data_IF_923114616165
#
_entry.id   IF_923114616165
#
_cell.length_a   1.000
_cell.length_b   1.000
_cell.length_c   1.000
_cell.angle_alpha   90.00
_cell.angle_beta   90.00
_cell.angle_gamma   90.00
#
_symmetry.space_group_name_H-M   'P 1'
#
loop_
_entity.id
_entity.type
_entity.pdbx_description
1 polymer ?
#
# COMPACT_ATOMS: atom_id res chain seq x y z
N UNK A 1 21.07 -38.86 66.45
CA UNK A 1 21.57 -37.27 66.92
C UNK A 1 20.82 -36.28 66.26
N UNK A 2 19.73 -36.15 65.84
CA UNK A 2 18.47 -35.28 66.25
C UNK A 2 18.97 -34.13 66.85
N UNK A 3 18.41 -33.01 66.15
CA UNK A 3 17.95 -32.23 66.65
C UNK A 3 16.59 -31.37 66.17
N UNK A 4 15.39 -30.95 66.33
CA UNK A 4 14.77 -30.24 65.38
C UNK A 4 14.48 -29.12 66.21
N UNK A 5 14.06 -28.03 65.77
CA UNK A 5 12.99 -26.79 66.47
C UNK A 5 13.38 -25.61 64.94
N UNK A 6 11.89 -25.11 64.30
CA UNK A 6 10.52 -24.89 64.67
C UNK A 6 10.65 -23.34 65.08
N UNK A 7 9.25 -22.57 63.96
CA UNK A 7 8.29 -21.53 64.55
C UNK A 7 9.79 -20.32 63.44
N UNK A 8 8.65 -19.23 63.13
CA UNK A 8 6.79 -19.31 62.41
C UNK A 8 6.82 -17.78 62.19
N UNK A 9 6.24 -17.32 61.10
CA UNK A 9 5.87 -16.55 60.09
C UNK A 9 5.76 -15.03 60.41
N UNK A 10 6.08 -14.49 59.12
CA UNK A 10 6.06 -13.20 58.93
C UNK A 10 5.09 -12.73 57.61
N UNK A 11 3.64 -12.96 57.38
CA UNK A 11 2.60 -12.09 56.37
C UNK A 11 3.16 -10.77 56.17
N UNK A 12 3.66 -10.35 55.30
CA UNK A 12 3.36 -9.02 54.90
C UNK A 12 3.26 -8.91 53.52
N UNK A 13 1.92 -8.51 52.81
CA UNK A 13 1.08 -7.22 51.64
C UNK A 13 1.27 -7.71 50.40
N UNK A 14 -0.17 -8.45 49.69
CA UNK A 14 -0.46 -7.98 48.59
C UNK A 14 -0.01 -6.58 48.31
N UNK A 15 0.93 -6.02 46.82
CA UNK A 15 -0.01 -5.62 46.09
C UNK A 15 0.22 -6.16 44.76
N UNK A 16 -0.93 -5.87 44.24
CA UNK A 16 -1.23 -6.05 42.57
C UNK A 16 -1.42 -4.71 42.14
N UNK A 17 0.05 -4.94 41.43
CA UNK A 17 -0.06 -3.49 40.42
C UNK A 17 -0.39 -4.12 39.67
N UNK A 18 -2.06 -3.74 39.32
CA UNK A 18 -2.34 -3.74 37.78
C UNK A 18 -1.93 -2.67 36.73
N UNK A 19 -0.84 -2.44 36.29
CA UNK A 19 -0.93 -1.39 35.45
C UNK A 19 -1.26 -1.80 34.16
N UNK A 20 -2.67 -1.08 33.99
CA UNK A 20 -3.74 -1.22 32.79
C UNK A 20 -3.15 -0.70 31.70
N UNK A 21 -2.22 -0.91 31.08
CA UNK A 21 -1.95 -0.78 29.80
C UNK A 21 -3.37 -0.68 29.17
N UNK A 22 -4.14 0.27 29.15
CA UNK A 22 -5.18 0.75 28.29
C UNK A 22 -4.68 1.00 27.30
N UNK A 23 -4.82 0.07 26.23
CA UNK A 23 -4.65 -0.15 24.48
C UNK A 23 -5.37 1.08 24.21
N UNK A 24 -4.56 1.65 23.49
CA UNK A 24 -5.26 3.09 23.10
C UNK A 24 -5.40 2.29 21.37
N UNK A 25 -6.46 1.51 21.41
CA UNK A 25 -7.30 0.98 20.05
C UNK A 25 -7.14 2.59 19.54
N UNK A 26 -6.79 2.66 18.45
CA UNK A 26 -6.77 4.49 17.88
C UNK A 26 -7.67 3.68 16.77
N UNK A 27 -8.84 3.98 16.77
CA UNK A 27 -9.84 3.19 15.64
C UNK A 27 -9.24 4.11 14.61
N UNK A 28 -8.69 3.28 13.96
CA UNK A 28 -8.38 3.57 12.50
C UNK A 28 -10.01 3.88 11.95
N UNK A 29 -10.83 4.57 11.76
CA UNK A 29 -11.80 4.56 10.92
C UNK A 29 -11.39 4.13 9.64
N UNK A 30 -11.11 2.93 9.07
CA UNK A 30 -11.30 2.46 7.86
C UNK A 30 -12.79 3.25 7.17
N UNK A 31 -11.96 3.85 6.06
CA UNK A 31 -12.54 4.46 5.40
C UNK A 31 -13.31 3.75 4.17
N UNK A 32 -14.56 2.86 4.23
CA UNK A 32 -15.41 2.05 3.45
C UNK A 32 -14.98 3.27 2.13
N UNK A 33 -14.37 3.43 1.37
CA UNK A 33 -14.06 4.82 0.14
C UNK A 33 -14.40 3.42 -1.23
N UNK A 34 -15.60 3.92 -1.47
CA UNK A 34 -16.25 3.10 -2.77
C UNK A 34 -15.61 3.39 -3.44
N UNK A 35 -14.41 4.51 -3.92
CA UNK A 35 -13.58 5.01 -4.11
C UNK A 35 -12.25 5.07 -3.85
N UNK A 36 -11.01 4.49 -4.39
CA UNK A 36 -9.65 5.01 -3.61
C UNK A 36 -8.65 5.57 -5.30
N UNK A 37 -7.84 6.18 -4.92
CA UNK A 37 -6.96 6.46 -5.97
C UNK A 37 -5.84 6.93 -5.56
N UNK A 38 -5.02 6.64 -6.52
CA UNK A 38 -3.47 6.96 -6.08
C UNK A 38 -2.79 7.98 -7.31
N UNK A 39 -2.70 9.70 -7.31
CA UNK A 39 -2.17 10.35 -8.19
C UNK A 39 -0.81 10.89 -7.88
N UNK A 40 -0.36 11.39 -8.97
CA UNK A 40 1.03 11.94 -9.34
C UNK A 40 1.38 12.58 -10.25
N UNK A 41 1.89 13.77 -10.15
CA UNK A 41 2.19 14.75 -11.24
C UNK A 41 3.62 14.27 -11.40
N UNK A 42 4.32 13.64 -12.45
CA UNK A 42 5.53 13.58 -13.25
C UNK A 42 6.03 14.69 -14.33
N UNK A 43 7.17 15.06 -14.00
CA UNK A 43 8.00 15.82 -15.41
C UNK A 43 8.80 14.57 -15.98
N UNK A 44 8.80 14.69 -17.26
CA UNK A 44 9.24 13.42 -17.91
C UNK A 44 10.03 14.14 -18.64
N UNK A 45 11.16 13.57 -18.77
CA UNK A 45 12.84 14.72 -19.38
C UNK A 45 13.19 13.43 -20.98
N UNK A 46 13.70 14.41 -21.85
CA UNK A 46 14.09 13.52 -23.33
C UNK A 46 15.42 12.27 -22.89
N UNK A 47 15.94 12.60 -21.71
CA UNK A 47 17.13 12.36 -21.50
C UNK A 47 17.12 11.37 -20.49
N UNK A 48 15.83 10.20 -19.35
CA UNK A 48 16.22 10.27 -18.44
C UNK A 48 17.52 9.58 -18.29
N UNK A 49 18.46 9.37 -17.23
CA UNK A 49 19.63 8.44 -16.56
C UNK A 49 19.09 6.99 -16.41
N UNK A 50 19.80 6.00 -17.47
CA UNK A 50 19.19 4.64 -17.33
C UNK A 50 19.34 4.06 -15.82
N UNK A 51 18.64 3.44 -15.51
CA UNK A 51 17.80 3.07 -14.22
C UNK A 51 17.49 4.11 -13.30
N UNK A 52 17.08 5.55 -13.73
CA UNK A 52 16.10 6.68 -13.04
C UNK A 52 14.42 6.13 -12.71
N UNK A 53 14.36 6.10 -11.49
CA UNK A 53 13.16 5.96 -10.82
C UNK A 53 12.44 6.72 -9.98
N UNK A 54 10.92 6.83 -10.06
CA UNK A 54 10.44 7.35 -9.04
C UNK A 54 9.12 6.67 -8.36
N UNK A 55 9.02 6.70 -7.17
CA UNK A 55 7.62 5.66 -6.65
C UNK A 55 6.69 6.51 -6.01
N UNK A 56 5.42 5.95 -6.00
CA UNK A 56 4.43 6.84 -4.68
C UNK A 56 3.98 5.37 -4.24
N UNK A 57 3.55 5.50 -2.97
CA UNK A 57 2.72 4.36 -1.76
C UNK A 57 1.78 5.20 -1.00
N UNK A 58 0.75 4.04 -1.53
CA UNK A 58 -0.50 4.67 -0.30
C UNK A 58 -0.24 3.15 0.73
N UNK A 59 -0.93 3.43 1.47
CA UNK A 59 -1.51 2.32 2.44
C UNK A 59 -3.44 2.19 2.56
N UNK A 60 -3.80 1.25 2.27
CA UNK A 60 -5.41 1.68 2.21
C UNK A 60 -5.94 0.15 2.81
N UNK A 61 -7.26 0.67 3.70
CA UNK A 61 -7.88 -0.11 4.08
C UNK A 61 -9.12 -0.55 2.97
N UNK A 62 -9.31 -1.74 2.80
CA UNK A 62 -10.30 -2.60 2.04
C UNK A 62 -11.37 -3.06 2.86
N UNK A 63 -12.37 -3.23 2.34
CA UNK A 63 -13.78 -4.15 2.93
C UNK A 63 -13.47 -5.37 1.75
N UNK A 64 -14.05 -6.10 2.03
CA UNK A 64 -13.91 -7.88 0.80
C UNK A 64 -14.92 -6.97 -0.13
N UNK A 65 -14.60 -7.75 -0.98
CA UNK A 65 -15.56 -6.78 -2.50
C UNK A 65 -15.08 -7.29 -3.83
N UNK A 66 -15.77 -7.09 -4.71
CA UNK A 66 -15.39 -6.69 -6.39
C UNK A 66 -14.87 -5.16 -5.99
N UNK A 67 -13.73 -5.05 -7.01
CA UNK A 67 -13.25 -3.55 -7.14
C UNK A 67 -12.98 -3.76 -9.12
N UNK A 68 -13.01 -2.18 -9.70
CA UNK A 68 -12.59 -2.27 -10.67
C UNK A 68 -11.07 -1.46 -10.47
N UNK A 69 -10.13 -1.66 -10.81
CA UNK A 69 -8.95 -1.29 -11.22
C UNK A 69 -8.70 -0.60 -12.59
N UNK A 70 -8.06 0.45 -12.63
CA UNK A 70 -6.96 1.30 -13.80
C UNK A 70 -6.24 2.02 -13.55
N UNK A 71 -5.02 1.83 -14.42
CA UNK A 71 -4.14 2.77 -14.41
C UNK A 71 -4.13 3.61 -15.51
N UNK A 72 -4.02 4.99 -15.29
CA UNK A 72 -3.98 5.85 -16.22
C UNK A 72 -2.78 6.96 -16.11
N UNK A 73 -2.15 7.66 -17.19
CA UNK A 73 -1.17 8.87 -17.90
C UNK A 73 -1.47 9.19 -18.92
N UNK A 74 -1.97 10.66 -18.29
CA UNK A 74 -2.07 11.82 -19.29
C UNK A 74 -1.07 13.01 -19.47
N UNK A 75 -0.52 13.72 -20.56
CA UNK A 75 -0.21 14.75 -20.54
C UNK A 75 -0.84 16.31 -21.22
N UNK A 76 -2.39 15.94 -21.35
CA UNK A 76 -3.28 16.75 -22.03
C UNK A 76 -3.41 16.48 -23.28
N UNK A 77 -2.39 15.67 -24.10
CA UNK A 77 -2.09 15.81 -25.27
C UNK A 77 -2.23 13.83 -25.85
N UNK A 78 -2.12 13.16 -24.97
CA UNK A 78 -1.92 11.88 -25.39
C UNK A 78 -2.19 11.02 -23.88
N UNK A 79 -2.95 9.93 -23.90
CA UNK A 79 -3.24 9.45 -23.18
C UNK A 79 -3.03 7.90 -23.31
N UNK A 80 -2.21 7.46 -22.04
CA UNK A 80 -1.54 6.10 -22.02
C UNK A 80 -2.99 5.17 -20.87
N UNK A 81 -3.09 4.11 -21.25
CA UNK A 81 -3.93 3.24 -20.41
C UNK A 81 -3.16 1.92 -20.19
N UNK A 82 -2.76 1.20 -18.78
CA UNK A 82 -2.63 0.04 -18.48
C UNK A 82 -3.26 -0.51 -20.44
N UNK A 83 -2.17 -1.74 -20.70
CA UNK A 83 -2.78 -2.42 -21.55
C UNK A 83 -3.82 -3.72 -21.19
N UNK A 84 -4.04 -3.83 -19.95
CA UNK A 84 -4.93 -4.71 -19.34
C UNK A 84 -6.50 -3.97 -19.30
N UNK A 85 -6.56 -2.75 -19.41
CA UNK A 85 -7.58 -1.67 -18.85
C UNK A 85 -7.86 -2.02 -17.98
N UNK A 86 -9.73 -1.30 -17.95
CA UNK A 86 -10.06 -1.74 -17.13
C UNK A 86 -10.11 -3.18 -16.25
N UNK A 87 -10.29 -3.61 -14.97
CA UNK A 87 -10.26 -4.58 -14.80
C UNK A 87 -11.11 -4.93 -13.38
N UNK A 88 -12.12 -5.75 -13.07
CA UNK A 88 -12.31 -6.43 -12.16
C UNK A 88 -11.82 -7.31 -11.18
N UNK A 89 -11.49 -7.44 -9.72
CA UNK A 89 -11.32 -8.03 -8.78
C UNK A 89 -12.02 -8.47 -7.90
N UNK A 90 -11.73 -9.19 -7.15
CA UNK A 90 -12.32 -9.74 -6.02
C UNK A 90 -10.77 -9.28 -5.36
N UNK A 91 -11.32 -8.72 -4.29
CA UNK A 91 -10.27 -8.25 -3.06
C UNK A 91 -10.90 -8.60 -1.68
N UNK A 92 -10.06 -9.56 -1.10
CA UNK A 92 -10.65 -9.99 0.41
C UNK A 92 -10.36 -8.59 1.28
N UNK A 93 -10.94 -8.87 2.29
CA UNK A 93 -10.72 -7.68 3.84
C UNK A 93 -9.40 -7.27 3.71
N UNK A 94 -8.78 -6.03 4.39
CA UNK A 94 -7.53 -5.64 5.05
C UNK A 94 -7.06 -5.11 4.53
N UNK A 95 -5.64 -4.48 4.88
CA UNK A 95 -4.92 -3.58 4.70
C UNK A 95 -3.70 -3.83 3.70
N UNK A 96 -3.80 -3.17 2.46
CA UNK A 96 -2.87 -3.36 1.52
C UNK A 96 -1.69 -2.13 0.80
N UNK A 97 -1.11 -2.73 0.89
CA UNK A 97 0.39 -1.61 -0.09
C UNK A 97 0.13 -1.20 -1.54
N UNK A 98 -0.27 -0.24 -1.66
CA UNK A 98 -0.34 0.31 -3.50
C UNK A 98 0.55 1.28 -3.72
N UNK A 99 1.45 0.98 -4.55
CA UNK A 99 2.54 1.58 -5.28
C UNK A 99 2.71 1.36 -6.38
N UNK A 100 2.91 2.39 -6.72
CA UNK A 100 3.26 2.99 -8.88
C UNK A 100 4.44 3.52 -8.86
N UNK A 101 5.51 2.91 -9.46
CA UNK A 101 6.60 3.15 -9.99
C UNK A 101 7.22 3.64 -11.48
N UNK A 102 7.64 4.40 -11.99
CA UNK A 102 7.97 4.93 -13.34
C UNK A 102 9.41 4.63 -12.64
N UNK A 103 10.18 4.63 -14.18
CA UNK A 103 11.03 3.73 -14.22
C UNK A 103 12.01 4.04 -15.60
N UNK A 104 12.87 4.61 -16.08
CA UNK A 104 13.43 4.47 -17.36
C UNK A 104 14.73 3.14 -17.22
N UNK A 105 14.00 2.44 -17.55
CA UNK A 105 15.46 0.62 -18.16
C UNK A 105 16.20 1.43 -19.49
N UNK A 106 16.14 2.27 -20.26
CA UNK A 106 16.96 2.39 -21.08
C UNK A 106 16.27 3.71 -21.62
N UNK A 107 17.73 4.42 -22.31
CA UNK A 107 17.90 5.95 -22.58
C UNK A 107 16.50 6.49 -23.13
N UNK A 108 15.69 7.61 -22.70
CA UNK A 108 14.97 8.16 -23.82
C UNK A 108 13.17 7.15 -23.61
N UNK A 109 12.73 6.27 -22.54
CA UNK A 109 12.14 5.57 -22.54
C UNK A 109 12.06 5.86 -20.89
N UNK A 110 10.63 5.91 -20.98
CA UNK A 110 9.84 5.39 -19.28
C UNK A 110 8.82 4.08 -19.45
N UNK A 111 9.06 3.28 -18.12
CA UNK A 111 7.50 2.67 -17.66
C UNK A 111 7.18 3.03 -17.05
N UNK A 112 5.95 2.62 -16.80
CA UNK A 112 5.40 2.48 -15.39
C UNK A 112 4.43 1.13 -15.30
N UNK A 113 4.56 0.82 -13.77
CA UNK A 113 3.89 -0.20 -13.30
C UNK A 113 3.48 0.19 -11.73
N UNK A 114 2.33 -0.31 -11.83
CA UNK A 114 1.35 -0.19 -10.18
C UNK A 114 1.48 -1.59 -9.81
N UNK A 115 0.90 -1.94 -8.61
CA UNK A 115 1.06 -3.07 -7.72
C UNK A 115 0.16 -2.56 -6.31
N UNK A 116 -1.00 -3.36 -5.90
CA UNK A 116 -1.46 -3.53 -4.62
C UNK A 116 -1.60 -4.95 -4.27
N UNK A 117 -0.98 -4.60 -3.12
CA UNK A 117 -0.07 -6.03 -2.49
C UNK A 117 -0.66 -5.77 -0.88
N UNK A 118 -1.40 -6.58 -0.75
CA UNK A 118 -1.81 -7.16 0.85
C UNK A 118 -0.38 -7.34 2.30
N UNK A 119 0.46 -8.02 1.34
CA UNK A 119 1.54 -8.98 1.80
C UNK A 119 1.45 -10.07 2.44
N UNK A 120 0.00 -10.36 2.97
CA UNK A 120 0.14 -11.63 3.03
C UNK A 120 -0.86 -12.39 2.42
N UNK A 121 -1.07 -13.53 1.57
CA UNK A 121 -1.94 -14.34 0.84
C UNK A 121 -1.68 -13.81 -0.39
N UNK A 122 -2.29 -14.35 -1.57
CA UNK A 122 -2.24 -14.41 -2.97
C UNK A 122 -2.92 -12.93 -3.61
N UNK A 123 -3.36 -11.97 -2.97
CA UNK A 123 -4.05 -10.50 -2.81
C UNK A 123 -2.94 -9.43 -3.50
N UNK A 124 -1.98 -9.91 -4.17
CA UNK A 124 -1.09 -8.92 -5.33
C UNK A 124 -1.46 -8.85 -6.79
N UNK A 125 -2.07 -7.72 -7.01
CA UNK A 125 -2.36 -7.44 -8.53
C UNK A 125 -1.48 -6.24 -8.79
N UNK A 126 -0.91 -6.62 -10.25
CA UNK A 126 -0.11 -5.69 -10.34
C UNK A 126 -0.22 -5.56 -12.29
N UNK A 127 0.06 -3.73 -12.67
CA UNK A 127 -0.53 -3.86 -14.09
C UNK A 127 0.82 -4.27 -14.90
N UNK A 128 0.22 -3.93 -16.38
CA UNK A 128 1.15 -4.57 -17.23
C UNK A 128 2.06 -3.25 -17.40
N UNK A 129 2.89 -3.60 -17.77
CA UNK A 129 4.57 -2.58 -18.34
C UNK A 129 3.57 -1.79 -19.73
N UNK A 130 3.80 -0.04 -19.76
CA UNK A 130 3.61 0.37 -20.72
C UNK A 130 4.81 1.29 -20.80
N UNK A 131 5.04 1.85 -22.23
CA UNK A 131 6.50 2.58 -22.30
C UNK A 131 5.54 4.08 -23.02
N UNK A 132 6.35 4.99 -22.14
CA UNK A 132 6.12 6.24 -22.39
C UNK A 132 6.94 6.66 -23.29
N UNK A 133 6.77 7.21 -24.82
CA UNK A 133 7.79 7.34 -25.47
C UNK A 133 7.97 8.83 -25.86
N UNK A 134 7.48 9.77 -24.76
CA UNK A 134 7.33 11.52 -25.10
C UNK A 134 7.41 11.73 -23.50
N UNK A 135 8.27 13.09 -23.61
CA UNK A 135 8.45 14.04 -22.46
C UNK A 135 7.28 14.73 -22.43
N UNK A 136 6.93 15.65 -20.87
CA UNK A 136 6.09 16.08 -20.78
C UNK A 136 5.90 16.29 -19.17
N UNK A 137 5.41 16.51 -18.70
CA UNK A 137 4.53 16.82 -17.60
C UNK A 137 2.99 15.81 -17.74
N UNK A 138 3.19 15.50 -17.31
CA UNK A 138 1.71 13.70 -16.82
C UNK A 138 1.49 13.94 -15.99
N UNK A 139 -0.17 13.77 -15.55
CA UNK A 139 -0.70 13.38 -14.38
C UNK A 139 -0.67 12.01 -14.91
N UNK A 140 -0.18 10.94 -13.67
CA UNK A 140 -0.51 9.41 -13.75
C UNK A 140 -1.60 9.42 -12.56
N UNK A 141 -3.14 8.52 -12.93
CA UNK A 141 -3.63 8.23 -11.99
C UNK A 141 -4.09 6.91 -11.72
N UNK A 142 -3.64 5.95 -10.55
CA UNK A 142 -4.40 4.64 -10.35
C UNK A 142 -5.54 5.15 -9.68
N UNK A 143 -6.68 4.34 -10.20
CA UNK A 143 -7.89 4.19 -9.77
C UNK A 143 -8.33 2.54 -9.59
N UNK A 144 -9.01 2.41 -8.11
CA UNK A 144 -9.68 1.60 -7.66
C UNK A 144 -11.30 1.85 -7.13
N UNK A 145 -12.43 1.16 -7.78
CA UNK A 145 -13.73 1.63 -7.46
C UNK A 145 -14.11 0.04 -6.52
N UNK A 146 -15.39 0.14 -5.73
CA UNK A 146 -15.89 -0.53 -4.65
C UNK A 146 -16.71 -1.49 -6.36
N UNK A 147 -17.52 -2.04 -6.87
CA UNK A 147 -18.37 -2.43 -7.76
C UNK A 147 -19.86 -1.87 -6.81
#
# INVERSE_FOLDING_TARGET
MSAIAARRPFSRALAVGVTGATALTLGMSSASAGQAQLSRNLRLTDSPAPGASASMTRIIDLDAGNYSWSVSLDNGQVSYVDSLGNRSLYLAEGTYTWTCTISSPWAGSYQDTCTLDKGIGPAKVQSNLFSIPATGDYHLISYLFKD
#
